data_IF_903658706319
#
_entry.id   IF_903658706319
#
_cell.length_a   1.000
_cell.length_b   1.000
_cell.length_c   1.000
_cell.angle_alpha   90.00
_cell.angle_beta   90.00
_cell.angle_gamma   90.00
#
_symmetry.space_group_name_H-M   'P 1'
#
loop_
_entity.id
_entity.type
_entity.pdbx_description
1 polymer ?
#
# COMPACT_ATOMS: atom_id res chain seq x y z
N UNK A 1 12.77 -11.07 1.15
CA UNK A 1 13.29 -10.47 0.30
C UNK A 1 11.91 -11.06 -1.48
N UNK A 2 11.46 -12.06 -1.66
CA UNK A 2 10.53 -12.49 -2.47
C UNK A 2 9.08 -11.92 -2.29
N UNK A 3 8.53 -11.59 -0.87
CA UNK A 3 7.59 -10.77 -0.29
C UNK A 3 7.78 -9.80 -0.76
N UNK A 4 8.34 -8.25 -0.76
CA UNK A 4 8.27 -7.54 -1.28
C UNK A 4 8.77 -7.66 -3.35
N UNK A 5 9.42 -8.58 -3.65
CA UNK A 5 9.28 -8.66 -5.09
C UNK A 5 7.89 -8.82 -5.71
N UNK A 6 7.41 -9.41 -5.01
CA UNK A 6 5.67 -9.62 -5.57
C UNK A 6 4.98 -8.53 -5.25
N UNK A 7 5.29 -7.56 -4.48
CA UNK A 7 4.25 -6.36 -3.77
C UNK A 7 4.31 -5.65 -5.32
N UNK A 8 6.03 -5.46 -5.25
CA UNK A 8 6.49 -4.42 -6.55
C UNK A 8 6.03 -5.15 -7.74
N UNK A 9 6.27 -6.17 -8.20
CA UNK A 9 5.40 -6.79 -9.10
C UNK A 9 3.94 -6.55 -9.16
N UNK A 10 2.95 -6.38 -8.17
CA UNK A 10 1.57 -6.50 -8.13
C UNK A 10 1.35 -4.37 -8.14
N UNK A 11 1.90 -3.80 -7.92
CA UNK A 11 1.98 -2.15 -8.01
C UNK A 11 2.55 -2.22 -9.56
N UNK A 12 3.71 -2.86 -10.06
CA UNK A 12 3.85 -2.73 -10.93
C UNK A 12 2.72 -2.98 -11.85
N UNK A 13 2.34 -3.97 -12.05
CA UNK A 13 1.57 -4.70 -13.17
C UNK A 13 0.16 -3.40 -12.82
N UNK A 14 -0.47 -2.83 -11.93
CA UNK A 14 -1.18 -1.91 -12.17
C UNK A 14 -1.31 -0.49 -12.49
N UNK A 15 0.02 -0.33 -12.29
CA UNK A 15 0.41 0.85 -13.16
C UNK A 15 0.93 0.79 -14.16
N UNK A 16 1.04 -0.26 -14.64
CA UNK A 16 0.83 -0.94 -16.20
C UNK A 16 -0.27 -0.90 -17.35
N UNK A 17 -0.67 -2.01 -16.62
CA UNK A 17 -2.28 -2.25 -17.10
C UNK A 17 -3.41 -1.41 -16.74
N UNK A 18 -3.47 -0.27 -15.99
CA UNK A 18 -4.63 0.14 -15.74
C UNK A 18 -4.66 1.64 -16.00
N UNK A 19 -5.25 2.65 -16.12
CA UNK A 19 -5.26 4.00 -17.15
C UNK A 19 -4.86 4.79 -15.75
N UNK A 20 -3.92 5.68 -15.58
CA UNK A 20 -3.00 6.52 -14.83
C UNK A 20 -4.20 7.17 -13.56
N UNK A 21 -5.48 7.82 -14.71
CA UNK A 21 -6.43 8.35 -13.89
C UNK A 21 -7.22 7.55 -13.25
N UNK A 22 -7.27 6.40 -13.08
CA UNK A 22 -8.07 5.71 -12.65
C UNK A 22 -7.47 5.09 -11.30
N UNK A 23 -6.44 4.93 -10.93
CA UNK A 23 -5.39 4.98 -9.97
C UNK A 23 -4.77 5.43 -9.40
N UNK A 24 -5.26 6.63 -9.03
CA UNK A 24 -4.95 8.01 -8.71
C UNK A 24 -5.97 8.53 -7.80
N UNK A 25 -5.77 8.93 -6.54
CA UNK A 25 -6.83 9.73 -5.16
C UNK A 25 -5.85 11.09 -5.19
N UNK A 26 -6.75 12.17 -5.60
CA UNK A 26 -5.98 13.04 -5.86
C UNK A 26 -5.26 13.65 -3.82
N UNK A 27 -5.91 13.16 -2.94
CA UNK A 27 -5.49 13.30 -1.34
C UNK A 27 -4.00 12.70 -1.49
N UNK A 28 -3.70 11.55 -2.06
CA UNK A 28 -2.25 10.70 -2.14
C UNK A 28 -1.30 11.93 -3.25
N UNK A 29 -1.91 12.61 -4.30
CA UNK A 29 -0.44 13.49 -4.94
C UNK A 29 -0.90 14.87 -3.82
N UNK A 30 -1.83 15.45 -3.65
CA UNK A 30 -1.57 16.47 -2.56
C UNK A 30 -1.11 16.30 -1.22
N UNK A 31 -0.83 15.02 -0.45
CA UNK A 31 0.53 14.26 0.23
C UNK A 31 1.50 14.62 -0.10
N UNK A 32 1.77 13.78 -1.89
CA UNK A 32 2.86 13.44 -2.39
C UNK A 32 3.91 14.73 -2.33
N UNK A 33 2.90 16.19 -2.37
CA UNK A 33 3.41 17.46 -2.69
C UNK A 33 3.94 18.32 -1.75
N UNK A 34 3.04 18.15 -0.68
CA UNK A 34 3.22 18.61 0.93
C UNK A 34 4.40 18.19 1.55
N UNK A 35 4.55 16.37 1.38
CA UNK A 35 5.76 16.46 2.41
C UNK A 35 7.49 16.21 1.52
N UNK A 36 8.12 15.86 2.41
CA UNK A 36 9.70 15.70 1.55
C UNK A 36 10.01 14.26 1.82
N UNK A 37 10.70 14.15 0.52
CA UNK A 37 11.12 12.44 0.65
C UNK A 37 11.69 11.78 2.08
N UNK A 38 12.64 12.78 2.80
CA UNK A 38 13.08 12.68 4.14
C UNK A 38 12.36 11.93 5.37
N UNK A 39 11.16 13.24 5.34
CA UNK A 39 10.05 12.98 6.28
C UNK A 39 8.94 11.55 5.41
N UNK A 40 8.90 11.18 4.23
CA UNK A 40 7.98 10.15 4.08
C UNK A 40 8.57 9.02 5.03
N UNK A 41 9.77 8.45 4.84
CA UNK A 41 10.66 7.26 5.17
C UNK A 41 10.09 7.08 6.30
N UNK A 42 10.11 7.72 7.63
CA UNK A 42 9.77 7.28 9.32
C UNK A 42 8.04 7.95 9.59
N UNK A 43 7.49 8.43 8.11
CA UNK A 43 6.42 8.89 8.25
C UNK A 43 5.37 7.69 7.86
N UNK A 44 5.61 7.06 7.02
CA UNK A 44 5.52 5.91 6.34
C UNK A 44 5.74 4.13 7.28
N UNK A 45 6.91 4.50 7.70
CA UNK A 45 7.19 3.24 8.68
C UNK A 45 6.46 3.15 9.96
N UNK A 46 6.42 4.88 10.35
CA UNK A 46 5.39 5.11 11.78
C UNK A 46 3.94 3.93 11.35
N UNK A 47 3.15 4.84 10.23
CA UNK A 47 2.24 4.25 9.84
C UNK A 47 1.93 2.69 9.22
N UNK A 48 3.00 1.98 8.97
CA UNK A 48 3.37 0.71 8.40
C UNK A 48 2.89 -0.16 10.43
N UNK A 49 4.37 0.51 10.84
CA UNK A 49 3.68 -0.27 12.21
C UNK A 49 2.68 -0.09 12.95
N UNK A 50 1.89 1.11 12.77
CA UNK A 50 0.43 1.18 13.31
C UNK A 50 -0.47 -0.25 12.91
N UNK A 51 -0.37 0.43 11.64
CA UNK A 51 -1.87 -0.75 11.02
C UNK A 51 -1.27 -2.26 11.06
N UNK A 52 0.19 -3.07 10.51
CA UNK A 52 0.44 -4.18 11.02
C UNK A 52 -0.26 -4.65 12.17
N UNK A 53 0.86 -4.02 12.76
CA UNK A 53 0.37 -4.33 14.65
C UNK A 53 -1.23 -4.13 14.37
N UNK A 54 -2.32 -3.59 14.34
CA UNK A 54 -3.67 -3.79 14.20
C UNK A 54 -3.66 -5.33 13.30
N UNK A 55 -3.85 -5.08 12.35
CA UNK A 55 -4.10 -5.66 11.01
C UNK A 55 -3.73 -7.24 11.48
N UNK A 56 -2.70 -7.29 11.81
CA UNK A 56 -1.86 -8.91 11.02
C UNK A 56 -1.35 -9.17 12.86
N UNK A 57 -1.21 -7.98 13.75
CA UNK A 57 -1.13 -9.17 15.22
C UNK A 57 -2.62 -8.98 15.86
N UNK A 58 -3.48 -8.32 15.62
CA UNK A 58 -4.45 -8.81 16.24
C UNK A 58 -5.65 -9.00 15.75
N UNK A 59 -6.29 -8.21 14.36
CA UNK A 59 -7.02 -8.84 13.69
C UNK A 59 -7.25 -10.14 12.82
N UNK A 60 -6.23 -10.76 12.18
CA UNK A 60 -5.73 -11.59 11.72
C UNK A 60 -5.28 -12.52 12.61
N UNK A 61 -4.77 -12.49 13.79
CA UNK A 61 -4.61 -13.31 14.77
C UNK A 61 -5.99 -13.94 15.32
N UNK A 62 -7.13 -13.36 15.82
CA UNK A 62 -7.86 -13.51 16.18
C UNK A 62 -9.16 -13.81 15.28
N UNK A 63 -9.03 -13.57 13.66
CA UNK A 63 -10.31 -13.35 13.06
C UNK A 63 -9.68 -14.09 11.74
N UNK A 64 -9.04 -14.56 11.77
CA UNK A 64 -8.12 -14.95 10.41
C UNK A 64 -7.75 -14.01 9.03
N UNK A 65 -7.24 -14.67 8.24
CA UNK A 65 -6.75 -13.96 6.94
C UNK A 65 -8.15 -12.73 6.36
N UNK A 66 -9.14 -13.52 5.86
CA UNK A 66 -9.92 -13.02 5.32
C UNK A 66 -11.06 -11.54 5.69
N UNK A 67 -11.21 -12.07 7.82
CA UNK A 67 -11.65 -10.49 8.16
C UNK A 67 -10.39 -9.97 8.47
N UNK A 68 -9.29 -9.78 8.35
CA UNK A 68 -8.35 -9.05 8.70
C UNK A 68 -8.41 -8.01 7.00
N UNK A 69 -8.22 -8.86 5.90
CA UNK A 69 -8.07 -8.12 4.53
C UNK A 69 -9.41 -7.30 3.95
N UNK A 70 -10.08 -7.89 4.60
CA UNK A 70 -11.87 -7.00 4.09
C UNK A 70 -11.53 -5.79 4.84
N UNK A 71 -11.32 -5.95 6.40
CA UNK A 71 -11.45 -4.70 7.24
C UNK A 71 -10.41 -3.99 7.01
N UNK A 72 -8.96 -4.21 6.10
CA UNK A 72 -8.18 -3.47 5.80
C UNK A 72 -8.82 -2.87 4.42
N UNK A 73 -8.82 -3.09 3.78
CA UNK A 73 -9.90 -2.45 2.46
C UNK A 73 -10.49 -1.77 3.13
N UNK A 74 -11.50 -1.86 3.89
CA UNK A 74 -12.94 -1.03 4.10
C UNK A 74 -12.36 0.35 5.35
N UNK A 75 -11.27 0.05 5.55
CA UNK A 75 -11.15 1.37 5.96
C UNK A 75 -10.24 2.45 5.29
N UNK A 76 -9.53 2.07 4.42
CA UNK A 76 -9.19 2.77 2.96
C UNK A 76 -10.92 3.43 1.89
N UNK A 77 -11.78 3.83 2.74
CA UNK A 77 -12.98 4.60 2.56
C UNK A 77 -12.71 5.78 1.50
N UNK A 78 -11.75 6.13 1.92
CA UNK A 78 -11.28 7.58 0.51
C UNK A 78 -11.38 7.05 -0.75
N UNK A 79 -11.29 5.87 -0.75
CA UNK A 79 -11.70 5.00 -2.06
C UNK A 79 -13.07 4.58 -2.98
N UNK A 80 -13.97 4.65 -1.76
CA UNK A 80 -14.94 4.04 -2.22
C UNK A 80 -15.77 4.31 -3.66
N UNK A 81 -15.36 5.76 -3.95
CA UNK A 81 -15.24 5.77 -5.89
C UNK A 81 -14.09 5.36 -6.79
N UNK A 82 -13.55 5.26 -6.62
CA UNK A 82 -11.73 4.59 -7.19
C UNK A 82 -12.19 2.73 -6.96
N UNK A 83 -12.76 2.15 -7.24
CA UNK A 83 -12.87 0.74 -7.55
C UNK A 83 -11.56 -0.28 -7.51
N UNK A 84 -10.62 0.36 -8.76
CA UNK A 84 -8.92 -0.12 -8.74
C UNK A 84 -8.43 0.15 -8.00
N UNK A 85 -8.56 1.28 -7.17
CA UNK A 85 -7.40 1.76 -6.26
C UNK A 85 -7.96 0.39 -4.93
N UNK A 86 -9.06 0.54 -4.60
CA UNK A 86 -9.74 -0.53 -3.67
C UNK A 86 -9.22 -2.07 -3.76
N UNK A 87 -9.43 -2.40 -5.32
CA UNK A 87 -8.87 -3.95 -5.75
C UNK A 87 -7.14 -4.31 -5.49
N UNK A 88 -6.39 -2.73 -5.71
CA UNK A 88 -5.00 -2.68 -5.47
C UNK A 88 -4.86 -2.88 -4.04
N UNK A 89 -5.57 -2.23 -2.89
CA UNK A 89 -5.30 -2.14 -1.48
C UNK A 89 -5.75 -3.37 -0.82
N UNK A 90 -6.81 -4.03 -1.52
CA UNK A 90 -7.37 -5.74 -0.78
C UNK A 90 -5.99 -6.64 -1.48
N UNK A 91 -5.52 -6.49 -2.91
CA UNK A 91 -4.22 -7.63 -3.38
C UNK A 91 -2.87 -6.79 -2.76
N UNK A 92 -2.86 -5.80 -2.13
CA UNK A 92 -1.78 -5.87 -0.89
C UNK A 92 -1.80 -5.77 -0.07
N UNK A 93 -3.34 -5.84 0.76
CA UNK A 93 -3.82 -6.55 2.01
C UNK A 93 -3.63 -7.83 2.40
N UNK A 94 -3.88 -8.70 1.16
CA UNK A 94 -3.69 -9.94 1.10
C UNK A 94 -2.55 -10.70 0.87
N UNK A 95 -1.67 -10.06 -0.29
CA UNK A 95 -0.28 -10.53 0.35
C UNK A 95 0.85 -10.26 1.83
N UNK A 96 0.38 -9.07 2.26
CA UNK A 96 0.83 -8.81 3.50
C UNK A 96 0.42 -10.07 4.56
N UNK A 97 -1.13 -10.36 4.58
CA UNK A 97 -1.78 -11.42 5.82
C UNK A 97 -1.19 -12.46 5.03
N UNK A 98 -1.01 -13.19 3.65
CA UNK A 98 -0.12 -13.67 3.22
C UNK A 98 1.16 -14.06 3.67
N UNK A 99 1.95 -13.12 3.61
CA UNK A 99 3.46 -12.75 4.36
C UNK A 99 3.81 -12.86 5.46
N UNK A 100 3.09 -12.36 6.59
CA UNK A 100 2.54 -12.76 8.41
C UNK A 100 2.43 -14.14 7.95
N UNK A 101 1.51 -15.17 7.68
CA UNK A 101 1.27 -16.34 7.95
C UNK A 101 2.70 -17.09 7.45
N UNK A 102 3.40 -17.07 6.32
CA UNK A 102 4.55 -17.44 5.83
C UNK A 102 5.73 -17.06 6.85
N UNK A 103 5.93 -16.14 7.58
CA UNK A 103 7.04 -15.67 8.04
C UNK A 103 6.94 -15.63 9.30
N UNK A 104 5.70 -15.54 10.15
CA UNK A 104 5.50 -15.18 11.10
C UNK A 104 6.07 -14.00 11.82
N UNK A 105 5.60 -13.28 11.26
CA UNK A 105 7.34 -11.68 11.48
C UNK A 105 6.40 -10.50 11.19
N UNK A 106 5.78 -9.69 12.21
CA UNK A 106 5.56 -8.24 12.05
C UNK A 106 6.39 -7.35 11.06
N UNK A 107 7.53 -7.65 11.51
CA UNK A 107 9.00 -6.65 10.64
C UNK A 107 8.77 -6.94 9.40
N UNK A 108 9.03 -8.47 8.63
CA UNK A 108 8.55 -8.75 7.45
C UNK A 108 7.34 -7.87 6.91
N UNK A 109 6.36 -7.84 7.27
CA UNK A 109 4.91 -7.32 6.79
C UNK A 109 5.44 -5.39 7.07
N UNK A 110 5.84 -5.06 7.83
CA UNK A 110 6.43 -3.52 8.64
C UNK A 110 7.05 -3.04 7.58
N UNK A 111 7.73 -3.61 7.03
CA UNK A 111 9.06 -3.68 6.06
C UNK A 111 8.63 -3.43 4.89
N UNK A 112 7.86 -4.55 3.87
CA UNK A 112 7.62 -4.51 3.40
C UNK A 112 6.52 -3.69 3.00
N UNK A 113 5.57 -2.96 3.53
CA UNK A 113 4.50 -2.56 3.77
C UNK A 113 4.74 -0.66 3.51
N UNK A 114 5.89 -0.22 4.50
CA UNK A 114 6.39 0.86 4.19
C UNK A 114 7.54 1.31 3.58
N UNK A 115 8.13 -0.23 2.93
CA UNK A 115 8.96 0.13 1.23
C UNK A 115 8.02 0.34 0.00
N UNK A 116 6.69 -0.05 -0.18
CA UNK A 116 5.75 -0.26 -1.06
C UNK A 116 5.22 1.63 -0.86
N UNK A 117 4.31 2.13 0.00
CA UNK A 117 4.27 2.99 -0.05
C UNK A 117 5.40 4.06 -0.39
N UNK A 118 6.26 4.15 0.87
CA UNK A 118 7.35 5.16 0.23
C UNK A 118 8.34 4.98 -1.24
N UNK A 119 8.68 4.07 -1.91
CA UNK A 119 8.30 3.74 -3.75
C UNK A 119 7.70 4.53 -4.10
N UNK A 120 6.00 4.08 -3.34
CA UNK A 120 5.05 5.00 -4.44
C UNK A 120 5.19 6.69 -4.75
N UNK A 121 5.55 6.97 -3.39
CA UNK A 121 5.84 8.58 -3.19
C UNK A 121 7.06 9.12 -3.71
N UNK A 122 7.78 8.06 -3.80
CA UNK A 122 9.74 8.25 -4.48
C UNK A 122 9.34 8.39 -5.50
N UNK A 123 8.33 7.08 -6.92
CA UNK A 123 8.00 7.60 -8.03
C UNK A 123 7.30 8.84 -8.32
N UNK A 124 6.45 9.09 -7.94
CA UNK A 124 5.82 9.99 -7.98
C UNK A 124 6.15 11.37 -8.28
N UNK A 125 7.45 11.72 -6.83
CA UNK A 125 8.14 12.76 -6.80
C UNK A 125 9.32 12.87 -7.98
N UNK A 126 9.86 12.10 -8.03
CA UNK A 126 10.89 11.62 -9.07
C UNK A 126 10.19 11.77 -10.80
N UNK A 127 9.06 12.05 -10.68
CA UNK A 127 8.28 12.29 -12.12
C UNK A 127 8.10 11.18 -13.07
N UNK A 128 8.60 9.41 -12.36
CA UNK A 128 8.74 8.27 -13.07
C UNK A 128 7.17 8.10 -13.19
N UNK A 129 6.16 8.68 -12.51
CA UNK A 129 5.42 8.34 -12.52
C UNK A 129 4.24 9.93 -12.75
N UNK A 130 3.29 10.04 -13.95
CA UNK A 130 2.75 10.99 -14.08
C UNK A 130 1.67 11.19 -14.04
N UNK A 131 0.65 11.75 -13.25
CA UNK A 131 -0.83 12.04 -12.67
C UNK A 131 -1.45 12.52 -13.82
N UNK A 132 -1.28 13.42 -14.19
CA UNK A 132 -2.38 13.85 -15.84
C UNK A 132 -1.25 13.43 -17.32
N UNK A 133 -1.64 13.02 -18.17
CA UNK A 133 -1.13 13.32 -19.55
C UNK A 133 -1.11 14.73 -19.76
N UNK A 134 0.24 14.98 -20.01
CA UNK A 134 0.36 16.54 -20.04
C UNK A 134 -0.64 16.30 -21.79
N UNK A 135 -1.09 17.07 -22.08
CA UNK A 135 -1.41 18.17 -23.00
C UNK A 135 -1.00 19.34 -23.10
#
# INVERSE_FOLDING_TARGET
>A
MVGFLIALLIVWCFLTFLPRQKLYDENVLAFSQSISLWFALPFFFLNALSEEMLFRGALQYQWGIFIATIAFTLVHFSYYKKPFMLLQVFAQGLLLAFLYEMSESLWVCILCHTGVNWLLIYLIKKKYIRYKDQE
#
